data_IF_347891221885
#
_entry.id   IF_347891221885
#
_cell.length_a   1.000
_cell.length_b   1.000
_cell.length_c   1.000
_cell.angle_alpha   90.00
_cell.angle_beta   90.00
_cell.angle_gamma   90.00
#
_symmetry.space_group_name_H-M   'P 1'
#
loop_
_entity.id
_entity.type
_entity.pdbx_description
1 polymer ?
#
# COMPACT_ATOMS: atom_id res chain seq x y z
N UNK A 1 13.32 -20.46 -15.86
CA UNK A 1 12.72 -19.77 -14.66
C UNK A 1 13.50 -18.64 -14.19
N UNK A 2 13.78 -17.36 -15.36
CA UNK A 2 13.02 -16.33 -15.40
C UNK A 2 13.84 -14.97 -14.28
N UNK A 3 14.52 -14.09 -15.65
CA UNK A 3 15.34 -13.07 -14.87
C UNK A 3 14.67 -12.03 -13.76
N UNK A 4 13.53 -12.29 -13.35
CA UNK A 4 12.59 -11.47 -12.46
C UNK A 4 12.61 -11.20 -11.22
N UNK A 5 13.65 -11.77 -10.28
CA UNK A 5 13.79 -12.09 -9.38
C UNK A 5 14.43 -10.93 -8.33
N UNK A 6 15.26 -10.37 -9.20
CA UNK A 6 16.28 -8.89 -8.59
C UNK A 6 15.46 -7.62 -8.37
N UNK A 7 14.31 -7.41 -8.39
CA UNK A 7 13.43 -6.13 -8.48
C UNK A 7 13.78 -6.29 -6.62
N UNK A 8 14.27 -5.67 -6.51
CA UNK A 8 14.16 -5.29 -4.91
C UNK A 8 13.17 -4.73 -4.30
N UNK A 9 11.63 -5.05 -4.79
CA UNK A 9 10.46 -4.33 -3.95
C UNK A 9 10.41 -4.94 -2.98
N UNK A 10 10.20 -4.31 -1.99
CA UNK A 10 9.79 -3.99 -0.36
C UNK A 10 8.43 -4.44 -0.26
N UNK A 11 8.67 -5.61 -0.24
CA UNK A 11 6.85 -6.62 -0.24
C UNK A 11 6.45 -6.24 1.26
N UNK A 12 5.72 -5.20 1.57
CA UNK A 12 4.66 -5.25 2.65
C UNK A 12 3.40 -6.64 3.18
N UNK A 13 4.09 -7.37 3.61
CA UNK A 13 2.73 -8.31 3.70
C UNK A 13 1.80 -7.63 5.05
N UNK A 14 0.93 -8.12 4.71
CA UNK A 14 -0.57 -7.19 5.29
C UNK A 14 -1.67 -8.30 5.65
N UNK A 15 -2.69 -8.37 6.22
CA UNK A 15 -3.59 -9.18 6.46
C UNK A 15 -4.08 -8.70 5.31
N UNK A 16 -5.08 -10.07 4.93
CA UNK A 16 -6.13 -9.88 3.22
C UNK A 16 -7.36 -8.78 3.85
N UNK A 17 -7.38 -8.80 5.08
CA UNK A 17 -8.69 -7.49 5.42
C UNK A 17 -8.04 -6.16 5.09
N UNK A 18 -6.94 -5.65 5.95
CA UNK A 18 -6.32 -4.33 5.28
C UNK A 18 -5.90 -4.31 3.96
N UNK A 19 -5.30 -5.32 3.22
CA UNK A 19 -5.39 -5.15 1.55
C UNK A 19 -6.79 -4.61 0.93
N UNK A 20 -7.51 -5.07 1.28
CA UNK A 20 -8.54 -4.90 0.79
C UNK A 20 -9.70 -3.86 0.90
N UNK A 21 -9.10 -3.55 2.04
CA UNK A 21 -9.51 -1.91 2.37
C UNK A 21 -8.67 -0.79 1.92
N UNK A 22 -7.35 -1.40 2.38
CA UNK A 22 -6.77 -0.60 1.15
C UNK A 22 -6.63 -0.25 -0.16
N UNK A 23 -7.05 -1.17 -0.58
CA UNK A 23 -7.42 -1.49 -2.14
C UNK A 23 -8.92 -0.61 -2.49
N UNK A 24 -9.87 -0.66 -1.61
CA UNK A 24 -11.66 0.07 -1.94
C UNK A 24 -10.96 1.66 -1.74
N UNK A 25 -10.05 2.01 -0.69
CA UNK A 25 -9.79 3.79 -0.78
C UNK A 25 -9.14 4.10 -1.56
N UNK A 26 -7.94 3.03 -2.20
CA UNK A 26 -6.97 3.46 -3.85
C UNK A 26 -8.11 4.09 -4.61
N UNK A 27 -9.74 3.11 -4.61
CA UNK A 27 -9.87 3.28 -5.63
C UNK A 27 -10.66 4.46 -5.30
N UNK A 28 -11.53 4.48 -4.33
CA UNK A 28 -12.10 6.02 -4.22
C UNK A 28 -11.75 7.00 -4.51
N UNK A 29 -10.47 6.93 -4.13
CA UNK A 29 -9.35 8.21 -4.17
C UNK A 29 -8.59 8.79 -5.41
N UNK A 30 -8.60 7.25 -6.75
CA UNK A 30 -7.85 7.67 -7.80
C UNK A 30 -6.44 7.44 -7.50
N UNK A 31 -6.22 7.08 -6.62
CA UNK A 31 -4.40 7.14 -6.31
C UNK A 31 -3.93 5.39 -6.74
N UNK A 32 -2.59 5.26 -6.22
CA UNK A 32 -2.05 4.00 -6.00
C UNK A 32 -2.36 3.82 -4.47
N UNK A 33 -2.28 2.19 -4.61
CA UNK A 33 -2.52 1.79 -3.26
C UNK A 33 -1.32 2.00 -2.63
N UNK A 34 0.15 2.47 -2.83
CA UNK A 34 1.04 2.54 -2.10
C UNK A 34 1.20 4.44 -1.63
N UNK A 35 0.28 5.25 -2.30
CA UNK A 35 0.41 6.67 -2.41
C UNK A 35 -0.86 6.56 -1.20
N UNK A 36 -1.69 5.55 -0.97
CA UNK A 36 -2.80 5.63 0.18
C UNK A 36 -2.38 5.17 1.13
N UNK A 37 -1.78 3.88 0.71
CA UNK A 37 -0.89 4.05 2.39
C UNK A 37 0.18 5.01 2.67
N UNK A 38 1.23 5.18 2.45
CA UNK A 38 1.56 6.22 2.80
C UNK A 38 0.98 7.35 3.32
N UNK A 39 -0.49 7.68 2.69
CA UNK A 39 -0.97 9.27 3.44
C UNK A 39 -1.51 8.42 4.71
N UNK A 40 -2.04 7.56 4.75
CA UNK A 40 -2.60 6.70 5.87
C UNK A 40 -1.57 7.06 6.90
N UNK A 41 -0.73 6.37 6.75
CA UNK A 41 0.47 6.15 8.00
C UNK A 41 0.90 7.71 8.07
N UNK A 42 1.63 8.45 7.20
CA UNK A 42 1.42 9.82 7.43
C UNK A 42 0.61 10.69 8.02
N UNK A 43 -0.60 10.83 7.63
CA UNK A 43 -1.95 11.74 7.80
C UNK A 43 -1.72 11.20 9.10
N UNK A 44 -1.87 9.99 9.81
CA UNK A 44 -2.40 9.52 10.97
C UNK A 44 -1.14 9.95 12.20
N UNK A 45 -0.11 9.57 11.35
CA UNK A 45 0.97 10.59 12.69
C UNK A 45 1.52 11.92 12.41
N UNK A 46 1.00 12.72 11.22
CA UNK A 46 1.06 13.95 11.37
C UNK A 46 -0.04 14.64 12.40
N UNK A 47 -1.05 14.09 12.88
CA UNK A 47 -2.47 14.37 13.61
C UNK A 47 -2.15 14.14 15.12
N UNK A 48 -1.38 13.41 15.69
CA UNK A 48 -0.98 12.99 16.99
C UNK A 48 0.24 13.80 17.34
#
# INVERSE_FOLDING_TARGET
MGKGYEKRYKVTRILLADYQLLKSLSQAAGISMAEALHKIITRDWAMA
#
